data_IF_858751266523
#
_entry.id   IF_858751266523
#
_cell.length_a   1.000
_cell.length_b   1.000
_cell.length_c   1.000
_cell.angle_alpha   90.00
_cell.angle_beta   90.00
_cell.angle_gamma   90.00
#
_symmetry.space_group_name_H-M   'P 1'
#
loop_
_entity.id
_entity.type
_entity.pdbx_description
1 polymer ?
#
# COMPACT_ATOMS: atom_id res chain seq x y z
N UNK A 1 -30.57 3.62 25.89
CA UNK A 1 -30.43 3.09 24.39
C UNK A 1 -31.17 2.34 24.12
N UNK A 2 -32.41 2.68 23.91
CA UNK A 2 -33.50 1.04 23.57
C UNK A 2 -33.63 0.67 22.21
N UNK A 3 -33.28 -0.64 22.36
CA UNK A 3 -33.27 -1.07 20.91
C UNK A 3 -34.80 -1.21 20.51
N UNK A 4 -35.69 -0.43 19.51
CA UNK A 4 -36.09 -0.30 18.78
C UNK A 4 -36.50 -1.64 18.18
N UNK A 5 -37.57 -2.21 17.75
CA UNK A 5 -37.29 -3.36 17.25
C UNK A 5 -38.07 -2.99 15.82
N UNK A 6 -37.23 -3.29 14.78
CA UNK A 6 -36.84 -2.71 13.59
C UNK A 6 -37.69 -3.82 12.98
N UNK A 7 -38.85 -3.33 12.83
CA UNK A 7 -39.63 -4.65 12.02
C UNK A 7 -39.81 -4.26 10.34
N UNK A 8 -38.41 -3.98 9.99
CA UNK A 8 -38.33 -4.62 8.45
C UNK A 8 -36.69 -4.48 7.64
N UNK A 9 -35.97 -4.87 7.14
CA UNK A 9 -34.62 -4.98 6.90
C UNK A 9 -34.05 -4.07 6.19
N UNK A 10 -33.77 -3.03 7.63
CA UNK A 10 -32.80 -1.91 7.10
C UNK A 10 -31.56 -2.59 7.85
N UNK A 11 -30.67 -2.87 6.66
CA UNK A 11 -29.19 -2.43 7.28
C UNK A 11 -28.69 -1.31 8.01
N UNK A 12 -28.13 -1.56 8.97
CA UNK A 12 -27.15 -0.36 9.70
C UNK A 12 -26.05 -0.42 9.54
N UNK A 13 -25.75 0.67 8.77
CA UNK A 13 -24.12 0.78 8.96
C UNK A 13 -23.20 1.38 9.94
N UNK A 14 -22.50 0.81 10.54
CA UNK A 14 -21.45 1.03 11.46
C UNK A 14 -20.11 1.79 10.90
N UNK A 15 -19.73 2.50 11.51
CA UNK A 15 -18.55 3.56 11.22
C UNK A 15 -17.32 2.94 10.76
N UNK A 16 -16.47 2.98 9.68
CA UNK A 16 -15.26 2.16 9.31
C UNK A 16 -15.02 1.99 10.45
N UNK A 17 -13.52 0.99 10.46
CA UNK A 17 -12.38 0.83 10.82
C UNK A 17 -11.81 0.60 10.52
N UNK A 18 -10.22 1.38 10.46
CA UNK A 18 -8.84 1.07 10.03
C UNK A 18 -7.87 0.07 10.63
N UNK A 19 -7.65 -0.54 9.68
CA UNK A 19 -6.51 -1.75 10.23
C UNK A 19 -5.71 -1.67 9.66
N UNK A 20 -4.10 -1.85 10.31
CA UNK A 20 -3.40 -2.08 9.24
C UNK A 20 -3.32 -3.64 8.70
N UNK A 21 -2.55 -3.62 7.44
CA UNK A 21 -2.10 -5.33 7.55
C UNK A 21 -1.94 -5.98 8.33
N UNK A 22 -0.77 -7.26 8.03
CA UNK A 22 0.18 -7.89 8.83
C UNK A 22 -0.53 -8.01 10.25
N UNK A 23 -1.22 -8.00 10.39
CA UNK A 23 -1.66 -7.90 11.88
C UNK A 23 -2.09 -9.29 12.40
N UNK A 24 -0.72 -9.82 13.61
CA UNK A 24 -1.56 -11.10 13.78
C UNK A 24 -2.60 -12.22 13.70
N UNK A 25 -2.53 -13.75 13.93
CA UNK A 25 -3.98 -14.03 13.61
C UNK A 25 -4.40 -13.69 15.26
N UNK A 26 -5.74 -13.81 15.28
CA UNK A 26 -6.60 -13.75 16.52
C UNK A 26 -6.79 -12.34 16.82
N UNK A 27 -5.68 -11.63 16.50
CA UNK A 27 -6.31 -9.61 16.66
C UNK A 27 -7.31 -9.38 16.41
N UNK A 28 -8.01 -8.50 18.16
CA UNK A 28 -9.57 -8.35 18.18
C UNK A 28 -9.22 -7.29 17.04
N UNK A 29 -10.32 -6.77 16.84
CA UNK A 29 -10.96 -5.62 15.34
C UNK A 29 -12.02 -5.27 16.66
N UNK A 30 -13.27 -5.44 16.31
CA UNK A 30 -14.26 -5.11 17.57
C UNK A 30 -14.63 -5.91 18.35
N UNK A 31 -15.24 -5.40 19.94
CA UNK A 31 -15.93 -6.08 20.86
C UNK A 31 -17.27 -5.78 20.58
N UNK A 32 -18.41 -6.60 19.98
CA UNK A 32 -19.71 -5.97 19.48
C UNK A 32 -20.55 -6.22 20.85
N UNK A 33 -20.07 -6.49 21.87
CA UNK A 33 -20.88 -6.59 23.04
C UNK A 33 -20.69 -5.36 23.95
N UNK A 34 -19.49 -4.76 23.77
CA UNK A 34 -19.65 -3.04 23.75
C UNK A 34 -20.08 -2.32 23.07
N UNK A 35 -19.78 -2.67 21.54
CA UNK A 35 -20.21 -1.29 21.19
C UNK A 35 -22.33 -2.03 20.91
N UNK A 36 -23.23 -2.38 21.57
CA UNK A 36 -24.64 -2.61 21.85
C UNK A 36 -25.03 -2.72 22.70
N UNK A 37 -23.98 -2.48 23.94
CA UNK A 37 -24.21 -2.88 25.57
C UNK A 37 -24.66 -4.21 25.73
N UNK A 38 -23.95 -5.23 25.08
CA UNK A 38 -24.46 -6.28 25.28
C UNK A 38 -24.60 -7.21 26.39
N UNK A 39 -23.70 -7.14 27.75
CA UNK A 39 -23.54 -7.30 28.85
C UNK A 39 -24.46 -8.17 29.61
N UNK A 40 -26.10 -7.40 29.24
CA UNK A 40 -26.84 -7.15 30.56
C UNK A 40 -27.69 -8.61 29.89
N UNK A 41 -27.76 -8.89 28.45
CA UNK A 41 -28.74 -10.10 27.71
C UNK A 41 -28.14 -11.28 28.28
N UNK A 42 -29.27 -12.01 28.42
CA UNK A 42 -29.23 -13.32 28.92
C UNK A 42 -28.53 -14.25 27.66
N UNK A 43 -28.91 -13.92 26.25
CA UNK A 43 -28.88 -15.27 25.26
C UNK A 43 -28.80 -14.42 23.88
N UNK A 44 -27.23 -13.86 22.88
CA UNK A 44 -27.73 -13.62 22.11
C UNK A 44 -26.36 -14.45 21.37
N UNK A 45 -26.68 -14.44 19.79
CA UNK A 45 -24.98 -14.77 19.21
C UNK A 45 -25.08 -13.86 18.09
N UNK A 46 -23.50 -13.57 17.41
CA UNK A 46 -23.18 -13.16 16.57
C UNK A 46 -22.68 -13.85 15.15
N UNK A 47 -23.05 -13.22 14.24
CA UNK A 47 -22.88 -14.62 13.37
C UNK A 47 -22.00 -13.54 11.69
N UNK A 48 -20.98 -14.53 11.04
CA UNK A 48 -20.74 -13.19 10.12
C UNK A 48 -21.28 -13.76 8.72
N UNK A 49 -22.09 -13.24 8.13
CA UNK A 49 -22.55 -13.38 7.35
C UNK A 49 -21.84 -13.11 5.28
N UNK A 50 -20.75 -12.26 5.85
CA UNK A 50 -19.83 -12.11 4.38
C UNK A 50 -19.07 -13.79 4.30
N UNK A 51 -19.26 -14.29 3.60
CA UNK A 51 -17.72 -15.30 3.26
C UNK A 51 -16.48 -14.37 2.65
N UNK A 52 -15.96 -14.65 3.72
CA UNK A 52 -14.20 -14.14 4.04
C UNK A 52 -13.51 -15.04 4.50
N UNK A 53 -11.93 -15.29 4.02
CA UNK A 53 -11.16 -15.87 4.56
C UNK A 53 -10.40 -14.98 6.03
N UNK A 54 -10.63 -13.68 6.06
CA UNK A 54 -9.48 -13.24 6.72
C UNK A 54 -10.09 -12.94 8.07
N UNK A 55 -11.24 -12.56 8.18
CA UNK A 55 -11.96 -12.48 9.49
C UNK A 55 -12.90 -13.35 9.99
N UNK A 56 -12.67 -13.71 11.35
CA UNK A 56 -13.74 -14.82 11.92
C UNK A 56 -14.39 -13.64 13.26
N UNK A 57 -15.84 -14.00 13.34
CA UNK A 57 -16.21 -14.06 14.52
C UNK A 57 -16.67 -15.00 15.70
N UNK A 58 -16.26 -14.62 16.94
CA UNK A 58 -16.11 -15.49 18.06
C UNK A 58 -18.15 -15.68 18.01
N UNK A 59 -17.76 -17.15 18.01
CA UNK A 59 -19.59 -17.23 18.92
C UNK A 59 -20.06 -17.28 20.05
N UNK A 60 -20.70 -17.66 20.81
CA UNK A 60 -21.14 -18.16 21.91
C UNK A 60 -20.72 -17.16 23.08
N UNK A 61 -21.76 -15.80 22.84
CA UNK A 61 -21.93 -14.66 23.58
C UNK A 61 -20.23 -14.06 23.78
N UNK A 62 -19.19 -14.36 23.16
CA UNK A 62 -18.09 -13.52 23.04
C UNK A 62 -18.53 -12.27 22.00
N UNK A 63 -18.61 -12.77 21.25
CA UNK A 63 -18.93 -11.59 19.63
C UNK A 63 -18.04 -10.78 19.18
N UNK A 64 -16.94 -11.36 18.98
CA UNK A 64 -15.42 -10.47 19.07
C UNK A 64 -15.11 -10.72 17.72
N UNK A 65 -15.15 -9.74 16.28
CA UNK A 65 -14.57 -9.96 15.23
C UNK A 65 -12.96 -9.70 15.57
N UNK A 66 -12.23 -11.04 15.20
CA UNK A 66 -10.82 -11.10 14.95
C UNK A 66 -10.11 -11.67 13.42
N UNK A 67 -8.93 -11.50 13.84
CA UNK A 67 -8.55 -11.81 12.29
C UNK A 67 -8.24 -13.46 12.28
N UNK A 68 -8.31 -13.87 11.45
CA UNK A 68 -8.26 -15.48 11.04
C UNK A 68 -6.92 -15.79 10.44
N UNK A 69 -7.01 -14.94 9.31
CA UNK A 69 -5.52 -15.48 8.71
C UNK A 69 -4.76 -13.97 8.02
N UNK A 70 -3.13 -14.21 7.89
CA UNK A 70 -2.73 -13.03 7.55
C UNK A 70 -4.03 -12.11 6.28
N UNK A 71 -3.85 -10.60 6.62
CA UNK A 71 -4.17 -9.98 5.57
C UNK A 71 -2.87 -9.12 4.91
N UNK A 72 -3.08 -9.64 3.72
CA UNK A 72 -1.94 -9.33 2.42
C UNK A 72 -2.94 -8.06 1.79
N UNK A 73 -2.37 -7.22 2.03
CA UNK A 73 -2.93 -5.59 1.22
C UNK A 73 -2.86 -6.10 -0.33
N UNK A 74 -1.67 -6.34 -0.72
CA UNK A 74 -1.14 -6.63 -2.21
C UNK A 74 -2.15 -7.57 -3.17
N UNK A 75 -2.63 -8.80 -2.09
CA UNK A 75 -3.36 -10.45 -2.19
C UNK A 75 -4.47 -9.58 -2.76
N UNK A 76 -5.09 -8.78 -1.47
CA UNK A 76 -6.56 -8.36 -1.27
C UNK A 76 -7.08 -7.43 -2.24
N UNK A 77 -6.39 -6.31 -2.91
CA UNK A 77 -6.58 -5.45 -3.35
C UNK A 77 -5.59 -4.96 -4.42
N UNK A 78 -5.64 -5.61 -5.58
CA UNK A 78 -4.38 -5.98 -6.35
C UNK A 78 -4.34 -4.66 -7.51
N UNK A 79 -5.15 -3.68 -7.52
CA UNK A 79 -4.95 -2.89 -8.03
C UNK A 79 -4.83 -1.11 -8.23
N UNK A 80 -5.15 -0.88 -6.65
CA UNK A 80 -5.52 0.72 -6.14
C UNK A 80 -4.25 0.75 -4.64
N UNK A 81 -3.61 1.39 -4.81
CA UNK A 81 -3.31 2.60 -3.66
C UNK A 81 -4.13 3.59 -3.18
N UNK A 82 -5.09 3.34 -3.96
CA UNK A 82 -5.86 4.90 -3.20
C UNK A 82 -6.97 4.61 -2.18
N UNK A 83 -7.69 2.78 -2.60
CA UNK A 83 -8.85 2.64 -1.77
C UNK A 83 -8.62 1.01 -1.80
N UNK A 84 -8.57 0.17 -0.24
CA UNK A 84 -8.26 -1.03 -0.44
C UNK A 84 -9.59 -1.13 0.93
N UNK A 85 -10.44 -1.54 0.73
CA UNK A 85 -11.60 -1.68 1.93
C UNK A 85 -12.67 -3.15 1.89
N UNK A 86 -13.05 -3.69 3.16
CA UNK A 86 -13.85 -4.71 2.88
C UNK A 86 -15.17 -4.29 3.28
N UNK A 87 -16.42 -4.67 3.02
CA UNK A 87 -17.44 -4.70 4.22
C UNK A 87 -18.46 -5.64 4.83
N UNK A 88 -17.97 -6.32 5.64
CA UNK A 88 -18.72 -7.33 6.60
C UNK A 88 -19.83 -7.03 7.18
N UNK A 89 -20.38 -8.18 6.54
CA UNK A 89 -21.82 -8.21 6.89
C UNK A 89 -22.28 -9.09 8.01
N UNK A 90 -22.56 -8.68 9.30
CA UNK A 90 -22.53 -9.14 10.79
C UNK A 90 -24.22 -9.00 10.92
N UNK A 91 -24.31 -10.05 11.68
CA UNK A 91 -26.09 -10.76 12.28
C UNK A 91 -25.43 -10.84 13.90
N UNK A 92 -26.46 -10.17 14.52
CA UNK A 92 -27.00 -10.22 15.86
C UNK A 92 -28.45 -10.27 15.82
N UNK A 93 -28.20 -11.86 16.86
CA UNK A 93 -29.64 -12.36 16.91
C UNK A 93 -29.69 -12.46 18.56
N UNK A 94 -30.92 -11.65 18.54
CA UNK A 94 -31.37 -11.33 20.16
C UNK A 94 -33.15 -12.18 20.60
N UNK A 95 -32.90 -13.25 20.96
CA UNK A 95 -34.32 -14.48 21.06
C UNK A 95 -34.73 -14.15 19.87
N UNK A 96 -36.04 -13.71 19.35
CA UNK A 96 -36.30 -13.68 17.99
C UNK A 96 -36.36 -12.28 17.62
N UNK A 97 -35.56 -11.50 17.90
CA UNK A 97 -35.09 -10.28 17.12
C UNK A 97 -33.75 -10.47 16.72
N UNK A 98 -33.34 -10.13 15.11
CA UNK A 98 -32.34 -10.59 14.21
C UNK A 98 -32.11 -9.09 13.75
N UNK A 99 -31.20 -8.29 13.96
CA UNK A 99 -30.35 -7.08 13.07
C UNK A 99 -29.46 -7.54 12.43
N UNK A 100 -29.09 -6.76 11.15
CA UNK A 100 -28.05 -6.83 10.33
C UNK A 100 -27.40 -5.41 10.36
N UNK A 101 -25.94 -5.06 10.62
CA UNK A 101 -24.72 -4.53 10.75
C UNK A 101 -23.99 -4.73 9.23
N UNK A 102 -23.85 -3.37 8.30
CA UNK A 102 -22.61 -3.38 7.66
C UNK A 102 -21.86 -2.55 8.37
N UNK A 103 -20.26 -3.35 8.33
CA UNK A 103 -18.89 -3.14 8.53
C UNK A 103 -17.83 -2.47 8.35
N UNK A 104 -17.79 -1.21 7.32
CA UNK A 104 -16.40 -1.24 6.51
C UNK A 104 -15.26 -1.28 7.37
N UNK A 105 -14.36 -1.85 6.54
CA UNK A 105 -13.12 -1.76 7.00
C UNK A 105 -11.97 -1.61 6.09
N UNK A 106 -11.43 -0.55 6.41
CA UNK A 106 -10.28 -0.09 5.23
C UNK A 106 -8.71 -0.69 5.85
N UNK A 107 -8.46 -1.41 4.82
CA UNK A 107 -7.21 -1.32 5.05
C UNK A 107 -5.49 -1.15 4.50
N UNK A 108 -5.32 -0.69 5.94
CA UNK A 108 -3.72 0.89 5.70
C UNK A 108 -2.61 -0.16 5.39
N UNK A 109 -1.84 0.09 4.29
CA UNK A 109 -0.73 -0.25 3.87
C UNK A 109 0.44 -0.30 4.81
N UNK A 110 1.28 -1.32 4.69
CA UNK A 110 2.18 -1.36 5.90
C UNK A 110 3.40 -1.56 4.63
N UNK A 111 4.51 -0.70 5.10
CA UNK A 111 5.73 -0.97 3.89
C UNK A 111 6.71 -2.38 4.43
N UNK A 112 5.80 -3.65 3.98
CA UNK A 112 6.11 -4.90 3.88
C UNK A 112 6.80 -5.53 2.52
N UNK A 113 6.88 -4.81 1.84
CA UNK A 113 7.85 -5.10 0.41
C UNK A 113 8.63 -4.47 0.07
N UNK A 114 9.77 -4.80 -0.49
CA UNK A 114 10.78 -4.24 -1.09
C UNK A 114 11.36 -3.53 -2.28
N UNK A 115 11.04 -2.14 -2.67
CA UNK A 115 11.36 -2.09 -4.27
C UNK A 115 12.58 -2.88 -4.52
N UNK A 116 12.39 -3.31 -6.05
CA UNK A 116 13.26 -3.39 -6.83
C UNK A 116 13.24 -3.65 -8.05
N UNK A 117 14.60 -3.49 -8.86
CA UNK A 117 14.43 -3.49 -10.53
C UNK A 117 14.12 -4.68 -11.21
N UNK A 118 13.47 -4.83 -12.31
CA UNK A 118 12.77 -5.64 -13.56
C UNK A 118 14.37 -6.56 -14.00
N UNK A 119 14.74 -5.20 -14.02
CA UNK A 119 16.51 -5.64 -14.83
C UNK A 119 17.57 -5.37 -13.85
N UNK A 120 18.58 -6.51 -14.11
CA UNK A 120 19.75 -5.82 -13.41
C UNK A 120 20.77 -4.70 -14.00
N UNK A 121 20.74 -4.38 -15.30
CA UNK A 121 21.46 -3.52 -15.95
C UNK A 121 20.60 -2.99 -17.33
N UNK A 122 20.27 -1.28 -17.44
CA UNK A 122 19.86 -0.67 -18.53
C UNK A 122 20.62 -0.20 -19.47
N UNK A 123 20.42 -0.34 -20.54
CA UNK A 123 21.46 0.68 -21.33
C UNK A 123 20.53 1.95 -21.99
N UNK A 124 21.36 3.08 -21.71
CA UNK A 124 20.66 4.26 -22.36
C UNK A 124 21.51 4.84 -23.51
N UNK A 125 21.03 4.88 -24.97
CA UNK A 125 22.03 5.42 -25.76
C UNK A 125 21.87 6.92 -25.91
N UNK A 126 23.01 7.38 -25.88
CA UNK A 126 22.82 9.21 -25.96
C UNK A 126 23.80 10.03 -27.52
N UNK A 127 23.44 10.63 -28.16
CA UNK A 127 24.13 11.22 -29.30
C UNK A 127 25.23 12.61 -28.93
N UNK A 128 26.69 12.34 -28.92
CA UNK A 128 27.06 12.85 -28.62
C UNK A 128 26.73 13.99 -28.83
N UNK A 129 25.93 14.54 -30.18
CA UNK A 129 25.74 16.22 -30.61
C UNK A 129 24.73 16.49 -29.35
N UNK A 130 23.97 15.78 -28.39
CA UNK A 130 22.89 16.56 -27.78
C UNK A 130 23.43 17.42 -27.10
N UNK A 131 22.22 18.57 -27.44
CA UNK A 131 22.04 19.73 -26.78
C UNK A 131 22.27 19.95 -25.43
N UNK A 132 22.90 20.77 -24.75
CA UNK A 132 23.02 21.07 -23.85
C UNK A 132 21.46 21.55 -22.52
N UNK A 133 20.96 21.14 -21.82
CA UNK A 133 20.10 21.33 -20.96
C UNK A 133 18.86 20.38 -21.92
N UNK A 134 18.96 19.69 -22.51
CA UNK A 134 18.25 17.96 -22.98
C UNK A 134 17.74 17.66 -21.81
N UNK A 135 16.65 17.12 -21.66
CA UNK A 135 16.11 16.13 -21.02
C UNK A 135 15.96 14.68 -21.82
N UNK A 136 16.87 13.78 -20.80
CA UNK A 136 16.58 12.27 -21.26
C UNK A 136 15.92 11.59 -20.53
N UNK A 137 14.63 11.16 -20.75
CA UNK A 137 13.87 10.56 -20.15
C UNK A 137 14.37 9.49 -19.97
N UNK A 138 14.65 8.76 -18.26
CA UNK A 138 15.12 7.21 -18.24
C UNK A 138 13.17 6.35 -18.08
N UNK A 139 12.75 6.57 -19.06
CA UNK A 139 11.27 5.99 -18.53
C UNK A 139 11.06 4.78 -18.52
N UNK A 140 11.97 3.59 -19.15
CA UNK A 140 12.70 2.32 -19.18
C UNK A 140 13.36 2.11 -17.80
N UNK A 141 13.59 2.38 -16.88
CA UNK A 141 14.13 2.56 -15.55
C UNK A 141 13.03 2.82 -14.45
N UNK A 142 12.42 1.45 -13.86
CA UNK A 142 11.50 2.52 -12.82
C UNK A 142 11.77 0.92 -11.76
N UNK A 143 11.72 1.11 -10.73
CA UNK A 143 11.75 0.51 -9.70
C UNK A 143 10.45 0.03 -9.42
N UNK A 144 10.08 -1.24 -8.81
CA UNK A 144 8.18 -1.80 -8.75
C UNK A 144 8.62 -2.01 -7.08
N UNK A 145 7.59 -1.95 -7.01
CA UNK A 145 7.37 -1.99 -5.03
C UNK A 145 5.79 -2.47 -5.82
N UNK A 146 4.74 -3.59 -4.61
CA UNK A 146 3.93 -3.62 -4.56
C UNK A 146 3.42 -2.73 -3.40
N UNK A 147 3.65 -1.92 -2.35
CA UNK A 147 3.42 -1.11 -1.35
C UNK A 147 3.05 -0.16 -1.85
N UNK A 148 2.78 0.94 -1.37
CA UNK A 148 2.01 2.33 -1.81
C UNK A 148 2.90 3.80 -1.68
N UNK A 149 4.25 2.93 -0.91
CA UNK A 149 4.76 3.83 -0.67
C UNK A 149 5.68 4.74 -1.82
N UNK A 150 6.12 6.54 -1.96
CA UNK A 150 6.77 6.77 -2.53
C UNK A 150 8.29 6.36 -3.02
N UNK A 151 8.79 5.78 -3.99
CA UNK A 151 9.93 5.16 -4.45
C UNK A 151 10.54 6.57 -4.51
N UNK A 152 12.35 6.72 -3.47
CA UNK A 152 13.32 7.47 -4.26
C UNK A 152 14.47 6.97 -4.70
N UNK A 153 15.08 7.48 -5.80
CA UNK A 153 16.17 7.16 -6.54
C UNK A 153 17.18 7.86 -6.15
N UNK A 154 18.21 7.05 -6.09
CA UNK A 154 19.82 7.68 -5.93
C UNK A 154 20.53 7.05 -7.10
N UNK A 155 21.76 7.62 -7.56
CA UNK A 155 22.58 7.51 -8.30
C UNK A 155 23.87 7.96 -7.94
N UNK A 156 24.54 7.07 -8.34
CA UNK A 156 26.00 6.51 -7.91
C UNK A 156 27.12 6.48 -8.86
N UNK A 157 28.09 7.02 -9.33
CA UNK A 157 29.20 6.12 -10.02
C UNK A 157 29.91 5.20 -9.76
N UNK A 158 30.21 4.44 -10.71
CA UNK A 158 31.07 3.10 -10.38
C UNK A 158 31.99 2.99 -9.50
N UNK A 159 32.50 3.89 -8.66
CA UNK A 159 33.48 4.37 -7.50
C UNK A 159 32.57 4.67 -6.25
N UNK A 160 31.40 4.34 -6.62
CA UNK A 160 30.50 4.36 -5.01
C UNK A 160 30.46 5.42 -4.71
N UNK A 161 30.77 6.67 -5.38
CA UNK A 161 30.72 8.11 -5.21
C UNK A 161 28.91 8.35 -5.40
N UNK A 162 28.04 9.05 -4.29
CA UNK A 162 27.31 10.26 -5.13
C UNK A 162 27.71 11.21 -6.02
N UNK A 163 26.90 11.40 -7.22
CA UNK A 163 27.19 12.18 -8.36
C UNK A 163 27.06 13.53 -8.03
N UNK A 164 28.02 14.49 -7.60
CA UNK A 164 27.77 15.50 -7.40
C UNK A 164 28.11 16.78 -9.03
N UNK A 165 27.48 17.70 -8.55
CA UNK A 165 27.70 18.63 -9.72
C UNK A 165 29.03 18.56 -10.26
N UNK A 166 30.20 18.79 -9.32
CA UNK A 166 31.79 18.48 -10.15
C UNK A 166 32.38 17.60 -10.59
N UNK A 167 31.56 16.06 -10.11
CA UNK A 167 32.37 15.00 -11.38
C UNK A 167 32.06 14.90 -12.45
N UNK A 168 33.10 14.46 -12.91
CA UNK A 168 33.46 14.41 -14.59
C UNK A 168 32.39 13.73 -15.00
N UNK A 169 31.21 14.22 -14.99
CA UNK A 169 29.96 13.26 -15.54
C UNK A 169 28.85 14.65 -15.61
N UNK A 170 29.01 14.03 -17.42
CA UNK A 170 28.34 15.29 -18.36
C UNK A 170 26.37 15.26 -17.98
N UNK A 171 25.86 15.13 -16.61
CA UNK A 171 24.65 14.90 -16.46
C UNK A 171 24.00 15.51 -15.50
N UNK A 172 23.20 15.60 -15.20
CA UNK A 172 22.65 15.90 -13.74
C UNK A 172 21.30 14.89 -13.52
N UNK A 173 21.10 14.50 -12.37
CA UNK A 173 19.92 13.46 -12.46
C UNK A 173 18.62 14.50 -11.63
N UNK A 174 17.48 14.29 -12.27
CA UNK A 174 16.22 15.28 -11.84
C UNK A 174 15.48 13.75 -11.98
N UNK A 175 14.67 13.95 -10.48
CA UNK A 175 13.83 13.23 -10.18
C UNK A 175 12.47 14.19 -9.76
N UNK A 176 11.44 13.76 -11.13
CA UNK A 176 9.99 14.31 -10.67
C UNK A 176 9.32 13.95 -9.72
N UNK A 177 9.08 14.32 -8.69
CA UNK A 177 8.08 13.95 -7.47
C UNK A 177 6.68 14.48 -8.10
N UNK A 178 6.31 13.77 -8.73
CA UNK A 178 4.78 13.64 -9.41
C UNK A 178 4.05 11.85 -9.20
N UNK A 179 2.80 11.25 -9.80
CA UNK A 179 2.62 10.33 -9.54
C UNK A 179 3.03 9.37 -10.45
N UNK A 180 4.20 10.05 -11.50
CA UNK A 180 5.05 8.73 -12.26
C UNK A 180 6.35 8.07 -11.62
N UNK A 181 7.11 8.84 -10.78
CA UNK A 181 8.13 9.27 -9.90
C UNK A 181 9.16 8.79 -11.06
N UNK A 182 9.28 9.89 -12.52
CA UNK A 182 10.20 10.19 -13.41
C UNK A 182 11.66 10.09 -13.28
N UNK A 183 12.61 9.37 -13.45
CA UNK A 183 13.72 9.55 -13.84
C UNK A 183 14.43 10.24 -15.23
N UNK A 184 14.73 11.20 -14.78
CA UNK A 184 15.47 12.09 -15.79
C UNK A 184 16.96 12.60 -15.73
N UNK A 185 17.16 12.27 -17.20
CA UNK A 185 18.86 12.87 -16.94
C UNK A 185 18.64 14.31 -17.95
N UNK A 186 19.58 15.56 -17.62
CA UNK A 186 20.06 16.50 -18.04
C UNK A 186 21.46 16.47 -18.08
N UNK A 187 21.52 17.48 -19.62
CA UNK A 187 22.57 17.32 -20.22
C UNK A 187 23.18 18.71 -19.36
N UNK A 188 24.39 18.59 -18.75
CA UNK A 188 24.97 20.03 -18.58
C UNK A 188 26.24 20.13 -18.62
N UNK A 189 26.95 18.72 -19.65
CA UNK A 189 28.11 19.80 -20.80
C UNK A 189 28.44 18.35 -22.07
N UNK A 190 28.89 19.09 -22.76
CA UNK A 190 29.38 18.20 -24.09
C UNK A 190 29.99 16.88 -23.64
N UNK A 191 29.35 16.28 -24.67
CA UNK A 191 29.55 14.55 -24.86
C UNK A 191 30.49 14.26 -25.38
N UNK A 192 31.83 14.07 -25.28
CA UNK A 192 32.79 13.23 -26.43
C UNK A 192 33.12 11.90 -26.53
N UNK A 193 32.33 11.06 -27.69
CA UNK A 193 32.28 9.54 -27.40
C UNK A 193 33.99 9.41 -27.88
N UNK A 194 34.70 10.01 -28.31
CA UNK A 194 36.31 9.63 -28.29
C UNK A 194 37.18 9.62 -27.12
N UNK A 195 36.53 10.79 -26.41
CA UNK A 195 37.02 10.60 -24.77
C UNK A 195 36.64 9.86 -24.02
N UNK A 196 35.04 9.75 -23.90
CA UNK A 196 34.66 9.12 -22.85
C UNK A 196 33.73 7.95 -23.21
N UNK A 197 33.53 6.82 -23.97
CA UNK A 197 32.73 6.08 -24.53
C UNK A 197 31.68 5.29 -23.62
N UNK A 198 31.59 5.63 -22.59
CA UNK A 198 30.64 4.76 -21.68
C UNK A 198 30.35 5.70 -20.37
N UNK A 199 29.58 5.87 -19.61
CA UNK A 199 29.51 6.15 -18.23
C UNK A 199 28.66 4.85 -17.62
N UNK A 200 29.05 4.66 -16.62
CA UNK A 200 28.62 2.90 -15.59
C UNK A 200 28.08 4.03 -14.37
N UNK A 201 26.81 3.64 -14.04
CA UNK A 201 26.12 4.43 -12.95
C UNK A 201 25.71 2.88 -11.94
N UNK A 202 25.48 3.20 -10.93
CA UNK A 202 24.69 2.39 -9.90
C UNK A 202 23.35 3.02 -9.23
N UNK A 203 22.37 3.08 -9.67
CA UNK A 203 20.76 3.10 -9.35
C UNK A 203 20.57 2.24 -8.20
N UNK A 204 20.30 3.45 -7.21
CA UNK A 204 19.17 2.53 -5.84
C UNK A 204 18.11 3.43 -5.66
N UNK A 205 17.09 2.76 -5.32
CA UNK A 205 15.58 2.85 -4.85
C UNK A 205 15.79 2.75 -3.42
N UNK A 206 14.41 3.56 -3.27
CA UNK A 206 14.73 3.72 -1.37
C UNK A 206 13.43 4.07 -0.81
N UNK A 207 12.33 3.18 -0.52
CA UNK A 207 11.54 3.56 0.33
C UNK A 207 11.48 4.97 1.59
N UNK A 208 10.87 6.09 1.52
CA UNK A 208 10.76 6.52 2.56
C UNK A 208 9.88 5.77 3.86
N UNK A 209 11.00 5.09 4.65
CA UNK A 209 10.86 4.43 5.76
C UNK A 209 10.63 5.33 6.85
N UNK A 210 9.30 5.55 7.41
CA UNK A 210 8.92 6.26 8.39
C UNK A 210 8.77 4.96 9.70
#
# INVERSE_FOLDING_TARGET
MVFNTLSHSEFVSLPAIDIEEELPIGTMIIDFRKQFNLFNLKSYRCLLQTENNYFHIQSNQQCQLTTRTRIDRETLCTSSCELCNITLKIEIVLSQNTSVFLLPIRILDINDNLAYFKYKEYIINVTEHVQLGTNIPLDSIKAIDHDCDPIHYELYYLNNSLIRDDDYFPFKLQQLINHTNQLNLIVQQDIDREQQNQYRLKLQANENSQ
#
